data_IF_754840692125
#
_entry.id   IF_754840692125
#
_cell.length_a   1.000
_cell.length_b   1.000
_cell.length_c   1.000
_cell.angle_alpha   90.00
_cell.angle_beta   90.00
_cell.angle_gamma   90.00
#
_symmetry.space_group_name_H-M   'P 1'
#
loop_
_entity.id
_entity.type
_entity.pdbx_description
1 polymer ?
#
# COMPACT_ATOMS: atom_id res chain seq x y z
N UNK A 1 0.98 10.57 -22.64
CA UNK A 1 -0.81 9.43 -22.95
C UNK A 1 0.46 8.91 -24.09
N UNK A 2 1.22 9.40 -24.94
CA UNK A 2 1.50 8.14 -25.77
C UNK A 2 2.48 6.86 -25.37
N UNK A 3 2.92 6.58 -24.39
CA UNK A 3 3.46 5.27 -24.37
C UNK A 3 2.75 4.34 -24.15
N UNK A 4 1.32 4.66 -23.82
CA UNK A 4 0.04 3.80 -23.66
C UNK A 4 0.03 3.55 -25.32
N UNK A 5 -0.38 3.83 -26.29
CA UNK A 5 -0.59 3.99 -27.84
C UNK A 5 -0.05 2.39 -28.15
N UNK A 6 1.22 2.05 -27.70
CA UNK A 6 2.08 1.46 -28.58
C UNK A 6 2.23 -0.39 -28.11
N UNK A 7 1.34 -0.79 -26.72
CA UNK A 7 1.13 -2.08 -26.29
C UNK A 7 -0.10 -2.43 -26.13
N UNK A 8 -0.39 -3.07 -26.88
CA UNK A 8 -1.65 -4.37 -26.80
C UNK A 8 -2.29 -4.65 -25.50
N UNK A 9 -2.68 -3.53 -24.67
CA UNK A 9 -2.80 -3.42 -23.11
C UNK A 9 -4.40 -4.03 -23.16
N UNK A 10 -4.43 -5.29 -22.93
CA UNK A 10 -5.88 -6.19 -22.90
C UNK A 10 -6.50 -6.05 -21.12
N UNK A 11 -7.53 -5.06 -21.00
CA UNK A 11 -8.59 -5.07 -20.05
C UNK A 11 -9.47 -5.59 -20.22
N UNK A 12 -10.45 -6.10 -18.79
CA UNK A 12 -11.00 -7.11 -18.56
C UNK A 12 -11.89 -6.46 -17.19
N UNK A 13 -12.84 -6.85 -17.19
CA UNK A 13 -13.79 -6.35 -16.37
C UNK A 13 -14.53 -7.73 -15.47
N UNK A 14 -14.25 -7.58 -14.54
CA UNK A 14 -15.01 -8.30 -13.26
C UNK A 14 -16.31 -8.21 -13.43
N UNK A 15 -17.08 -10.08 -12.93
CA UNK A 15 -18.55 -9.65 -12.12
C UNK A 15 -18.56 -8.88 -11.17
N UNK A 16 -19.86 -8.70 -11.03
CA UNK A 16 -19.90 -7.77 -9.58
C UNK A 16 -19.82 -9.01 -8.48
N UNK A 17 -19.33 -8.50 -7.27
CA UNK A 17 -19.05 -9.28 -6.03
C UNK A 17 -19.21 -8.07 -5.06
N UNK A 18 -18.97 -9.18 -3.55
CA UNK A 18 -19.64 -8.23 -2.47
C UNK A 18 -18.06 -6.87 -2.63
N UNK A 19 -18.53 -5.80 -2.01
CA UNK A 19 -17.43 -4.87 -1.56
C UNK A 19 -16.71 -4.57 -0.34
N UNK A 20 -15.21 -4.77 -0.10
CA UNK A 20 -14.68 -5.02 0.51
C UNK A 20 -14.44 -4.00 1.90
N UNK A 21 -15.16 -2.53 1.13
CA UNK A 21 -15.23 -1.67 2.18
C UNK A 21 -16.37 -1.21 2.81
N UNK A 22 -17.58 -1.20 2.31
CA UNK A 22 -18.86 -0.94 2.25
C UNK A 22 -19.44 -2.50 2.41
N UNK A 23 -20.38 -2.05 3.31
CA UNK A 23 -21.46 -3.31 3.67
C UNK A 23 -22.49 -3.26 2.40
N UNK A 24 -22.87 -4.55 2.01
CA UNK A 24 -24.27 -4.12 1.34
C UNK A 24 -24.52 -4.06 -0.02
N UNK A 25 -22.95 -3.31 -0.71
CA UNK A 25 -22.61 -2.76 -1.86
C UNK A 25 -21.81 -3.58 -3.18
N UNK A 26 -22.18 -3.51 -3.68
CA UNK A 26 -21.08 -4.33 -5.00
C UNK A 26 -20.01 -3.49 -5.35
N UNK A 27 -19.06 -4.33 -5.53
CA UNK A 27 -18.05 -4.05 -6.22
C UNK A 27 -17.67 -4.79 -7.71
N UNK A 28 -17.29 -4.12 -9.19
CA UNK A 28 -16.92 -3.73 -10.14
C UNK A 28 -15.63 -3.87 -10.46
N UNK A 29 -14.45 -4.39 -10.82
CA UNK A 29 -13.16 -3.95 -11.57
C UNK A 29 -12.81 -3.89 -12.77
N UNK A 30 -12.33 -3.15 -13.17
CA UNK A 30 -11.57 -3.05 -14.72
C UNK A 30 -10.52 -3.15 -14.29
N UNK A 31 -9.53 -4.50 -14.79
CA UNK A 31 -8.09 -5.01 -14.33
C UNK A 31 -7.34 -5.24 -15.72
N UNK A 32 -5.91 -5.18 -15.44
CA UNK A 32 -5.15 -5.30 -16.32
C UNK A 32 -3.83 -6.41 -15.67
N UNK A 33 -3.40 -7.58 -16.23
CA UNK A 33 -2.61 -8.36 -16.11
C UNK A 33 -1.18 -7.10 -16.52
N UNK A 34 0.14 -7.53 -15.64
CA UNK A 34 1.01 -6.72 -15.54
C UNK A 34 2.10 -7.81 -16.53
N UNK A 35 2.57 -7.75 -17.32
CA UNK A 35 3.46 -8.63 -17.95
C UNK A 35 4.65 -8.78 -17.00
N UNK A 36 5.04 -10.35 -17.05
CA UNK A 36 6.41 -10.61 -16.36
C UNK A 36 7.58 -9.91 -17.11
N UNK A 37 7.84 -8.84 -17.30
CA UNK A 37 9.07 -8.14 -17.76
C UNK A 37 9.65 -7.24 -16.42
N UNK A 38 10.98 -7.74 -16.60
CA UNK A 38 11.40 -6.11 -16.16
C UNK A 38 11.61 -4.67 -16.17
N UNK A 39 10.83 -4.31 -17.09
CA UNK A 39 11.14 -2.72 -17.09
C UNK A 39 9.10 -2.74 -17.71
N UNK A 40 8.22 -2.77 -16.66
CA UNK A 40 6.92 -2.62 -16.23
C UNK A 40 6.79 -1.34 -15.85
N UNK A 41 8.16 -0.27 -15.32
CA UNK A 41 8.04 0.55 -14.17
C UNK A 41 7.42 1.95 -14.72
N UNK A 42 7.36 2.26 -16.10
CA UNK A 42 6.67 3.24 -16.40
C UNK A 42 5.05 2.68 -17.17
N UNK A 43 4.87 1.64 -17.23
CA UNK A 43 3.12 1.10 -17.66
C UNK A 43 2.66 1.17 -16.24
N UNK A 44 3.27 0.51 -14.95
CA UNK A 44 2.93 0.69 -13.52
C UNK A 44 2.46 1.94 -13.12
N UNK A 45 3.70 3.06 -13.49
CA UNK A 45 3.61 4.79 -13.05
C UNK A 45 2.64 5.32 -13.57
N UNK A 46 2.05 5.14 -15.03
CA UNK A 46 0.53 5.71 -15.64
C UNK A 46 -0.34 5.42 -15.04
N UNK A 47 -0.35 3.50 -14.82
CA UNK A 47 -1.52 3.45 -14.65
C UNK A 47 -2.20 3.77 -12.80
N UNK A 48 -0.91 4.11 -11.86
CA UNK A 48 -1.35 4.64 -10.61
C UNK A 48 -2.24 6.16 -11.18
N UNK A 49 -0.99 6.46 -12.10
CA UNK A 49 -1.78 8.43 -12.33
C UNK A 49 -3.46 8.36 -12.40
N UNK A 50 -2.99 7.41 -13.11
CA UNK A 50 -4.81 7.08 -13.61
C UNK A 50 -5.72 6.02 -12.25
N UNK A 51 -5.09 6.01 -11.53
CA UNK A 51 -6.19 5.89 -10.28
C UNK A 51 -5.82 3.94 -9.64
N UNK A 52 -5.55 3.26 -11.05
CA UNK A 52 -5.21 1.55 -10.88
C UNK A 52 -4.62 1.33 -9.60
N UNK A 53 -4.49 0.54 -9.13
CA UNK A 53 -4.10 -0.25 -8.02
C UNK A 53 -3.18 -1.21 -8.25
N UNK A 54 -2.36 -1.85 -7.35
CA UNK A 54 -1.94 -3.42 -7.34
C UNK A 54 -2.44 -4.13 -6.90
N UNK A 55 -2.45 -5.23 -6.91
CA UNK A 55 -2.58 -6.29 -6.53
C UNK A 55 -2.31 -7.78 -6.79
N UNK A 56 -1.43 -8.25 -6.37
CA UNK A 56 -0.22 -9.26 -6.90
C UNK A 56 0.28 -9.13 -8.18
N UNK A 57 -0.33 -9.79 -9.18
CA UNK A 57 0.05 -9.58 -10.61
C UNK A 57 -0.35 -8.59 -11.60
N UNK A 58 -1.27 -8.02 -10.76
CA UNK A 58 -2.28 -7.64 -11.87
C UNK A 58 -2.62 -6.09 -11.55
N UNK A 59 -3.03 -4.89 -12.27
CA UNK A 59 -3.69 -3.81 -11.57
C UNK A 59 -5.00 -3.78 -11.73
N UNK A 60 -5.87 -2.49 -10.94
CA UNK A 60 -7.03 -2.88 -10.93
C UNK A 60 -7.73 -1.31 -10.38
N UNK A 61 -8.71 -0.86 -11.29
CA UNK A 61 -9.67 0.28 -10.66
C UNK A 61 -10.96 -0.09 -10.49
N UNK A 62 -11.88 0.29 -9.42
CA UNK A 62 -13.08 -0.19 -9.19
C UNK A 62 -13.74 0.35 -10.56
N UNK A 63 -14.67 -0.06 -10.87
CA UNK A 63 -15.95 0.73 -11.66
C UNK A 63 -17.30 0.15 -11.02
N UNK A 64 -17.86 0.83 -10.09
CA UNK A 64 -18.69 -0.25 -9.77
C UNK A 64 -20.31 0.79 -10.41
N UNK A 65 -21.23 0.29 -10.07
CA UNK A 65 -22.43 0.99 -11.23
C UNK A 65 -23.27 1.79 -10.45
N UNK A 66 -23.24 1.48 -9.38
CA UNK A 66 -23.96 2.81 -8.30
C UNK A 66 -22.79 3.31 -7.02
N UNK A 67 -21.47 3.16 -7.12
CA UNK A 67 -20.69 3.31 -5.82
C UNK A 67 -19.39 3.80 -6.80
N UNK A 68 -19.05 5.56 -6.17
CA UNK A 68 -18.01 6.54 -6.70
C UNK A 68 -16.89 6.52 -5.23
N UNK A 69 -17.17 6.10 -4.52
CA UNK A 69 -16.31 6.03 -3.23
C UNK A 69 -15.00 5.68 -3.44
N UNK A 70 -14.11 5.22 -3.69
CA UNK A 70 -12.48 4.42 -4.73
C UNK A 70 -12.24 5.66 -5.03
N UNK A 71 -11.81 7.01 -4.23
CA UNK A 71 -11.16 8.17 -4.85
C UNK A 71 -9.64 7.63 -4.89
N UNK A 72 -9.18 8.06 -6.20
CA UNK A 72 -7.57 7.67 -5.74
C UNK A 72 -7.12 9.13 -5.55
N UNK A 73 -5.97 9.15 -4.82
CA UNK A 73 -5.75 10.19 -4.24
C UNK A 73 -3.82 10.32 -3.94
N UNK A 74 -3.42 11.67 -3.84
CA UNK A 74 -2.23 11.64 -3.69
C UNK A 74 -1.70 12.85 -2.52
N UNK A 75 -0.46 12.31 -2.27
CA UNK A 75 0.13 13.90 -0.87
C UNK A 75 1.32 14.16 -2.00
N UNK A 76 1.30 15.78 -1.94
CA UNK A 76 2.42 16.45 -2.55
C UNK A 76 3.33 16.71 -1.45
N UNK A 77 4.72 16.15 -2.01
CA UNK A 77 5.51 16.06 -0.53
C UNK A 77 6.01 17.19 0.23
N UNK A 78 6.50 17.59 -1.22
CA UNK A 78 7.17 19.07 -1.05
C UNK A 78 6.22 20.16 -0.46
N UNK A 79 4.57 19.91 -1.04
CA UNK A 79 3.61 21.14 0.10
C UNK A 79 2.79 20.23 1.38
N UNK A 80 3.43 19.34 1.55
CA UNK A 80 2.93 18.30 2.62
C UNK A 80 3.59 19.09 4.30
N UNK A 81 2.30 19.83 5.34
CA UNK A 81 2.86 20.38 6.25
C UNK A 81 2.27 19.52 7.55
N UNK A 82 2.57 19.10 8.57
CA UNK A 82 2.19 18.17 9.60
C UNK A 82 1.31 19.40 10.32
N UNK A 83 0.38 18.92 10.50
CA UNK A 83 -0.90 18.95 11.18
C UNK A 83 -0.33 18.88 12.81
N UNK A 84 -1.07 19.54 13.70
CA UNK A 84 -1.18 19.17 15.09
C UNK A 84 -1.03 18.02 15.77
N UNK A 85 -1.94 17.11 15.21
CA UNK A 85 -2.62 15.66 15.06
C UNK A 85 -0.88 15.21 14.94
N UNK A 86 -0.66 15.21 13.50
CA UNK A 86 0.28 14.64 13.39
C UNK A 86 1.99 14.92 14.10
N UNK A 87 2.04 16.12 14.76
CA UNK A 87 2.80 16.42 15.39
C UNK A 87 2.50 16.06 16.76
N UNK A 88 1.57 15.66 17.73
CA UNK A 88 1.25 14.52 18.35
C UNK A 88 1.65 13.57 17.98
N UNK A 89 1.21 12.60 17.17
CA UNK A 89 1.20 11.21 16.88
C UNK A 89 2.45 11.06 16.83
N UNK A 90 4.00 11.87 16.37
CA UNK A 90 5.09 11.59 16.09
C UNK A 90 5.64 11.84 17.25
N UNK A 91 5.08 12.66 18.19
CA UNK A 91 5.89 12.65 20.14
C UNK A 91 5.21 11.19 20.70
N UNK A 92 3.91 10.88 20.42
CA UNK A 92 3.86 9.38 21.32
C UNK A 92 4.44 8.26 20.98
N UNK A 93 5.04 8.78 19.09
CA UNK A 93 5.71 7.33 18.89
C UNK A 93 7.61 7.88 18.47
N UNK A 94 7.71 8.69 19.78
CA UNK A 94 9.52 8.97 19.17
C UNK A 94 10.24 7.87 20.13
N UNK A 95 9.92 7.16 20.78
CA UNK A 95 10.53 5.77 21.15
C UNK A 95 10.69 4.97 20.13
N UNK A 96 10.09 4.82 19.05
CA UNK A 96 9.98 3.80 17.91
C UNK A 96 11.01 4.25 16.97
N UNK A 97 11.77 3.34 16.15
CA UNK A 97 12.68 3.65 15.32
C UNK A 97 11.81 3.22 13.82
N UNK A 98 12.20 3.93 13.06
CA UNK A 98 11.81 3.89 11.42
C UNK A 98 13.10 3.18 11.07
N UNK A 99 12.97 2.53 9.95
CA UNK A 99 14.10 1.84 9.04
C UNK A 99 13.21 1.04 7.83
N UNK A 100 14.08 1.27 6.78
CA UNK A 100 14.19 0.75 5.54
C UNK A 100 14.43 -0.77 5.33
N UNK A 101 13.56 -1.62 5.15
CA UNK A 101 14.12 -2.89 4.79
C UNK A 101 14.35 -3.32 3.10
N UNK A 102 15.16 -3.99 2.95
CA UNK A 102 16.04 -3.90 2.05
C UNK A 102 15.11 -5.33 0.87
N UNK A 103 14.00 -5.70 1.73
CA UNK A 103 13.19 -6.48 0.50
C UNK A 103 13.37 -7.86 0.62
N UNK A 104 13.83 -8.42 2.48
CA UNK A 104 13.38 -9.53 2.58
C UNK A 104 12.63 -9.76 4.12
N UNK A 105 11.75 -10.83 3.23
CA UNK A 105 10.38 -10.76 4.27
C UNK A 105 10.92 -11.78 4.93
N UNK A 106 10.57 -11.58 6.56
CA UNK A 106 11.00 -12.74 7.40
C UNK A 106 9.62 -13.43 8.38
N UNK A 107 10.15 -14.30 9.14
CA UNK A 107 8.35 -14.85 9.87
C UNK A 107 7.91 -13.96 10.67
N UNK A 108 8.66 -13.36 11.41
CA UNK A 108 8.19 -11.77 12.83
C UNK A 108 6.92 -10.98 11.90
N UNK A 109 7.49 -10.46 10.17
CA UNK A 109 6.93 -10.16 9.79
C UNK A 109 5.93 -10.47 9.11
N UNK A 110 5.65 -12.17 8.67
CA UNK A 110 4.46 -12.43 8.16
C UNK A 110 3.45 -12.85 10.00
N UNK A 111 3.58 -13.34 10.53
CA UNK A 111 3.48 -13.38 11.99
C UNK A 111 2.62 -12.47 12.72
N UNK A 112 3.45 -10.97 12.31
CA UNK A 112 2.33 -9.85 12.62
C UNK A 112 1.36 -9.51 11.85
N UNK A 113 1.79 -10.00 10.38
CA UNK A 113 0.49 -9.49 9.42
C UNK A 113 -0.65 -10.63 9.43
N UNK A 114 -0.23 -11.75 10.35
CA UNK A 114 -1.51 -12.89 10.83
C UNK A 114 -2.17 -12.28 11.41
N UNK A 115 -1.46 -11.61 12.59
CA UNK A 115 -2.09 -11.21 14.14
C UNK A 115 -3.05 -10.00 13.67
N UNK A 116 -2.74 -9.18 13.03
CA UNK A 116 -3.30 -7.54 12.50
C UNK A 116 -4.31 -8.45 11.68
N UNK A 117 -4.33 -9.35 10.62
CA UNK A 117 -5.51 -9.20 9.51
C UNK A 117 -6.76 -10.08 10.61
N UNK A 118 -6.13 -11.12 11.57
CA UNK A 118 -7.23 -11.98 12.03
C UNK A 118 -7.94 -10.94 13.00
N UNK A 119 -7.19 -9.81 13.72
CA UNK A 119 -7.50 -8.93 14.47
C UNK A 119 -8.85 -8.07 13.95
N UNK A 120 -8.28 -7.62 12.79
CA UNK A 120 -9.42 -6.47 11.85
C UNK A 120 -9.76 -6.93 11.18
N UNK A 121 -9.40 -7.95 10.06
CA UNK A 121 -9.71 -7.98 9.13
C UNK A 121 -10.11 -9.66 8.82
N UNK A 122 -11.06 -10.20 9.74
CA UNK A 122 -10.80 -11.59 9.70
C UNK A 122 -11.91 -12.50 8.98
N UNK A 123 -12.92 -11.73 8.31
CA UNK A 123 -13.21 -11.99 7.09
C UNK A 123 -12.78 -11.78 5.79
N UNK A 124 -11.65 -10.94 5.60
CA UNK A 124 -11.05 -10.73 4.22
C UNK A 124 -9.76 -11.88 4.12
N UNK A 125 -10.02 -12.18 2.60
CA UNK A 125 -8.91 -12.75 2.00
C UNK A 125 -7.67 -12.15 2.22
N UNK A 126 -7.18 -11.58 2.73
CA UNK A 126 -5.89 -11.33 3.48
C UNK A 126 -5.86 -11.82 4.67
N UNK A 127 -6.67 -11.82 5.67
CA UNK A 127 -6.74 -12.74 6.57
C UNK A 127 -6.55 -14.87 6.54
N UNK A 128 -6.40 -15.19 5.01
CA UNK A 128 -6.64 -16.20 4.51
C UNK A 128 -5.20 -16.90 4.00
N UNK A 129 -4.24 -15.71 3.81
CA UNK A 129 -2.98 -15.94 3.19
C UNK A 129 -2.35 -16.11 3.81
N UNK A 130 -1.11 -18.19 3.01
CA UNK A 130 -0.45 -18.20 3.47
C UNK A 130 0.70 -17.61 3.27
N UNK A 131 2.06 -18.33 3.95
CA UNK A 131 3.14 -17.36 3.85
C UNK A 131 3.82 -17.16 2.26
N UNK A 132 3.45 -18.28 1.71
CA UNK A 132 3.81 -18.01 0.06
C UNK A 132 2.87 -16.46 -0.92
N UNK A 133 1.78 -16.72 0.11
CA UNK A 133 0.73 -15.63 -0.89
C UNK A 133 1.23 -14.35 -0.40
N UNK A 134 1.60 -14.35 0.73
CA UNK A 134 1.86 -13.02 1.37
C UNK A 134 3.59 -12.52 0.81
N UNK A 135 4.79 -13.63 0.45
CA UNK A 135 5.72 -13.39 -0.37
C UNK A 135 5.41 -12.86 -1.18
N UNK A 136 4.72 -13.54 -2.42
CA UNK A 136 4.18 -13.04 -3.75
C UNK A 136 3.30 -11.72 -3.50
N UNK A 137 2.61 -11.39 -2.66
CA UNK A 137 2.16 -10.03 -2.50
C UNK A 137 3.15 -9.24 -2.30
N UNK A 138 4.15 -9.18 -1.40
CA UNK A 138 5.38 -8.32 -0.75
C UNK A 138 6.14 -7.78 -1.71
N UNK A 139 6.73 -9.35 -2.76
CA UNK A 139 7.74 -9.26 -3.38
C UNK A 139 6.94 -9.47 -4.53
N UNK A 140 6.21 -8.24 -5.22
CA UNK A 140 5.91 -8.89 -6.93
C UNK A 140 7.21 -8.67 -7.68
N UNK A 141 7.04 -9.03 -8.87
CA UNK A 141 8.45 -9.17 -10.07
C UNK A 141 8.14 -8.19 -11.17
N UNK A 142 7.01 -6.91 -11.24
CA UNK A 142 6.73 -6.64 -12.28
C UNK A 142 7.22 -4.73 -11.80
N UNK A 143 7.06 -4.85 -10.35
CA UNK A 143 7.56 -3.23 -9.45
C UNK A 143 8.33 -3.55 -8.49
N UNK A 144 9.17 -2.68 -8.99
CA UNK A 144 10.30 -2.12 -7.10
C UNK A 144 9.67 -1.75 -5.76
N UNK A 145 10.05 -2.51 -5.28
CA UNK A 145 9.18 -1.68 -3.61
C UNK A 145 10.28 -2.03 -2.75
N UNK A 146 9.46 -0.95 -1.44
CA UNK A 146 10.40 -1.12 -0.28
C UNK A 146 9.62 -1.50 0.47
N UNK A 147 9.54 -1.61 1.95
CA UNK A 147 9.21 -1.97 3.21
C UNK A 147 9.73 -1.21 4.31
N UNK A 148 9.49 -0.47 4.75
CA UNK A 148 9.67 -0.12 6.37
C UNK A 148 9.15 -0.28 7.53
N UNK A 149 10.15 -0.95 8.20
CA UNK A 149 9.47 -1.61 9.24
C UNK A 149 9.39 -0.73 11.18
N UNK A 150 8.60 -0.64 11.59
CA UNK A 150 9.08 0.00 12.79
C UNK A 150 9.40 -0.96 14.11
N UNK A 151 10.24 -0.53 14.79
CA UNK A 151 10.88 -1.37 15.99
C UNK A 151 10.62 -0.78 17.51
N UNK A 152 10.77 -0.98 18.40
CA UNK A 152 10.65 -1.02 19.78
C UNK A 152 11.90 -0.54 20.38
N UNK A 153 12.37 -0.01 21.57
CA UNK A 153 14.19 -0.21 22.47
C UNK A 153 14.57 -1.79 22.47
N UNK A 154 13.50 -2.72 22.32
CA UNK A 154 13.87 -4.22 22.64
C UNK A 154 13.94 -4.41 20.91
N UNK A 155 14.18 -4.17 20.00
CA UNK A 155 14.44 -4.13 18.49
C UNK A 155 13.02 -5.29 18.08
N UNK A 156 12.54 -5.24 19.26
CA UNK A 156 10.82 -6.28 18.61
C UNK A 156 10.19 -5.54 17.20
N UNK A 157 9.40 -5.98 16.28
CA UNK A 157 8.64 -5.37 15.26
C UNK A 157 7.54 -4.88 15.85
N UNK A 158 7.19 -3.84 15.73
CA UNK A 158 5.60 -3.10 16.20
C UNK A 158 4.98 -2.65 14.74
N UNK A 159 5.27 -2.76 13.65
CA UNK A 159 4.55 -2.50 12.35
C UNK A 159 5.65 -2.41 11.31
N UNK A 160 5.15 -2.82 9.97
CA UNK A 160 5.51 -2.19 8.73
C UNK A 160 4.45 -1.86 7.55
N UNK A 161 4.88 -0.93 6.76
CA UNK A 161 3.85 -0.88 5.60
C UNK A 161 4.73 -1.00 4.31
N UNK A 162 4.46 -1.41 3.45
CA UNK A 162 4.88 -1.89 1.38
C UNK A 162 4.63 -0.82 0.73
N UNK A 163 5.37 -0.48 0.33
CA UNK A 163 5.26 0.67 -0.74
C UNK A 163 5.91 0.55 -1.99
N UNK A 164 5.09 0.87 -3.28
CA UNK A 164 5.66 0.34 -4.31
C UNK A 164 6.52 2.07 -4.95
N UNK A 165 7.73 1.58 -6.26
CA UNK A 165 8.39 2.46 -6.37
C UNK A 165 7.72 2.96 -7.69
N UNK A 166 7.13 4.08 -7.86
CA UNK A 166 6.93 4.42 -9.18
C UNK A 166 7.94 6.02 -9.50
N UNK A 167 7.87 6.33 -10.84
CA UNK A 167 8.91 7.57 -11.62
C UNK A 167 9.20 8.30 -10.91
N UNK A 168 7.60 9.02 -10.26
CA UNK A 168 7.20 10.57 -9.71
C UNK A 168 6.87 9.83 -8.23
N UNK A 169 7.04 8.99 -7.66
CA UNK A 169 6.27 8.79 -6.43
C UNK A 169 6.45 7.38 -6.03
N UNK A 170 5.85 7.37 -4.81
CA UNK A 170 5.73 6.17 -4.44
C UNK A 170 4.18 6.01 -3.99
N UNK A 171 3.88 4.45 -3.96
CA UNK A 171 2.40 4.17 -3.64
C UNK A 171 2.67 3.33 -1.89
N UNK A 172 1.51 3.60 -1.37
CA UNK A 172 1.38 2.81 0.28
C UNK A 172 0.43 1.53 -0.16
N UNK A 173 0.97 0.78 -0.41
CA UNK A 173 0.04 -0.39 -0.85
C UNK A 173 -0.20 -1.26 0.33
N UNK A 174 0.41 -1.64 1.81
CA UNK A 174 -0.15 -1.86 2.64
C UNK A 174 0.34 -1.97 3.71
N UNK A 175 -0.28 -1.39 5.34
CA UNK A 175 0.11 -1.22 6.16
C UNK A 175 -0.14 -1.84 7.41
N UNK A 176 0.45 -2.63 8.62
CA UNK A 176 0.16 -3.30 9.24
C UNK A 176 0.51 -3.15 11.16
N UNK A 177 0.50 -3.61 11.70
CA UNK A 177 1.58 -3.29 12.81
C UNK A 177 0.68 -4.64 14.24
N UNK A 178 0.82 -4.46 15.23
CA UNK A 178 0.65 -5.33 16.33
C UNK A 178 -0.44 -4.71 17.10
N UNK A 179 -1.92 -5.27 17.05
CA UNK A 179 -3.04 -4.83 17.45
C UNK A 179 -2.65 -4.27 18.83
N UNK A 180 -1.92 -4.28 19.93
CA UNK A 180 -2.04 -3.82 20.98
C UNK A 180 -1.61 -2.25 21.21
N UNK A 181 -0.79 -1.75 19.90
CA UNK A 181 0.12 -0.71 19.88
C UNK A 181 -1.29 0.20 18.98
N UNK A 182 -2.55 -0.01 19.30
CA UNK A 182 -3.79 0.91 18.59
C UNK A 182 -4.16 2.11 18.61
N UNK A 183 -4.13 2.40 20.13
CA UNK A 183 -4.08 3.25 20.88
C UNK A 183 -2.79 4.70 20.28
N UNK A 184 -2.01 3.99 19.72
CA UNK A 184 -0.86 4.83 19.47
C UNK A 184 -0.86 5.23 18.36
N UNK A 185 -2.21 5.29 17.10
CA UNK A 185 -2.10 5.03 16.16
C UNK A 185 -0.86 4.84 15.11
N UNK A 186 -0.31 3.65 14.97
CA UNK A 186 0.78 2.94 14.37
C UNK A 186 0.53 3.30 12.76
N UNK A 187 -0.43 2.77 12.59
CA UNK A 187 -0.40 3.42 11.40
C UNK A 187 -0.84 4.40 10.54
N UNK A 188 -0.91 5.63 11.60
CA UNK A 188 -1.01 6.82 11.15
C UNK A 188 0.30 7.22 10.92
N UNK A 189 1.13 6.57 11.64
CA UNK A 189 2.53 7.35 12.43
C UNK A 189 3.59 6.43 11.25
N UNK A 190 2.91 5.15 10.35
CA UNK A 190 3.79 4.66 9.32
C UNK A 190 3.52 5.50 8.28
N UNK A 191 2.60 6.06 7.94
CA UNK A 191 2.49 7.00 6.91
C UNK A 191 3.00 8.04 7.10
N UNK A 192 3.04 9.18 8.17
CA UNK A 192 4.19 10.17 8.50
C UNK A 192 5.35 10.07 8.75
N UNK A 193 5.80 8.94 9.19
CA UNK A 193 7.15 8.57 8.91
C UNK A 193 8.01 8.38 7.49
N UNK A 194 6.58 7.31 6.21
CA UNK A 194 6.91 7.25 5.25
C UNK A 194 7.20 9.18 4.24
N UNK A 195 6.20 10.23 4.19
CA UNK A 195 5.98 10.85 4.37
C UNK A 195 7.74 11.64 4.66
N UNK A 196 7.89 11.88 5.63
CA UNK A 196 9.24 12.61 6.04
C UNK A 196 10.17 12.24 5.30
N UNK A 197 10.18 10.69 5.28
CA UNK A 197 11.38 10.07 4.96
C UNK A 197 11.57 10.01 3.22
N UNK A 198 10.41 10.22 2.33
CA UNK A 198 10.08 10.86 1.11
C UNK A 198 10.60 11.90 0.68
N UNK A 199 10.24 12.89 2.01
CA UNK A 199 10.68 14.26 1.53
C UNK A 199 12.36 14.40 1.75
N UNK A 200 13.16 13.95 2.60
CA UNK A 200 14.44 14.07 2.36
C UNK A 200 15.33 13.22 1.28
N UNK A 201 14.53 12.59 0.91
CA UNK A 201 15.14 11.89 -0.52
C UNK A 201 14.26 12.71 -1.96
N UNK A 202 13.53 13.92 -1.67
CA UNK A 202 13.05 14.60 -2.46
C UNK A 202 12.10 13.97 -3.62
N UNK A 203 11.45 13.06 -3.23
CA UNK A 203 10.51 12.05 -3.96
C UNK A 203 9.06 12.92 -3.62
N UNK A 204 8.69 13.50 -5.31
CA UNK A 204 7.47 14.47 -5.33
C UNK A 204 6.25 14.26 -4.57
N UNK A 205 5.77 12.76 -4.94
CA UNK A 205 4.24 12.21 -4.33
C UNK A 205 4.65 10.81 -3.48
N UNK A 206 3.24 11.16 -2.55
CA UNK A 206 3.32 9.63 -2.25
C UNK A 206 1.88 9.49 -1.94
N UNK A 207 1.51 8.21 -3.40
CA UNK A 207 -0.24 7.77 -3.57
C UNK A 207 -0.74 6.94 -2.41
N UNK A 208 -1.76 7.33 -2.58
CA UNK A 208 -2.72 6.43 -1.61
C UNK A 208 -4.40 6.24 -2.03
N UNK A 209 -5.13 6.23 -1.49
CA UNK A 209 -6.49 5.57 -1.72
C UNK A 209 -7.50 6.03 -0.26
N UNK A 210 -8.11 7.45 -1.07
CA UNK A 210 -9.47 7.36 0.52
C UNK A 210 -10.87 7.22 -0.30
N UNK A 211 -11.18 6.93 1.22
CA UNK A 211 -12.33 6.22 1.42
C UNK A 211 -13.61 6.20 2.24
#
# INVERSE_FOLDING_TARGET
MDFLKNKNLIFRRTLSFNCSYLPKKMEKRLYINIPKSTDNQNLVSELTKNGFRRSFDHMYIPICDSCNMCIPSRINIKKFKLSKSNKRNLKINQDLIFKLDLGKTNNERYELFKEYCNTRHNDSQMAHMNKDEFESFFYNKFNKTNIYDVFDSSNSLIGSILMDIFIDGYSAIYSFFKPQFKKRGIGKYLIIRSILELKVQNIPYLYSIKY
#
